data_IF_316571203670
#
_entry.id   IF_316571203670
#
_cell.length_a   1.000
_cell.length_b   1.000
_cell.length_c   1.000
_cell.angle_alpha   90.00
_cell.angle_beta   90.00
_cell.angle_gamma   90.00
#
_symmetry.space_group_name_H-M   'P 1'
#
loop_
_entity.id
_entity.type
_entity.pdbx_description
1 polymer ?
#
# COMPACT_ATOMS: atom_id res chain seq x y z
N UNK A 1 -0.13 2.23 -2.79
CA UNK A 1 -0.71 1.56 -3.56
C UNK A 1 -1.17 2.40 -5.05
N UNK A 2 -1.08 2.15 -6.13
CA UNK A 2 -0.78 3.39 -6.83
C UNK A 2 -1.29 2.55 -8.45
N UNK A 3 -1.70 3.36 -9.11
CA UNK A 3 -2.42 3.20 -10.59
C UNK A 3 -1.31 3.79 -11.54
N UNK A 4 -0.92 2.94 -12.85
CA UNK A 4 0.07 3.10 -13.40
C UNK A 4 -0.48 3.82 -14.31
N UNK A 5 -1.95 4.37 -14.75
CA UNK A 5 -2.57 5.27 -15.44
C UNK A 5 -3.21 6.61 -14.71
N UNK A 6 -2.51 6.45 -13.99
CA UNK A 6 -3.10 7.78 -13.38
C UNK A 6 -2.42 9.15 -14.31
N UNK A 7 -3.50 10.20 -14.30
CA UNK A 7 -2.75 11.22 -14.91
C UNK A 7 -3.29 12.57 -13.92
N UNK A 8 -4.14 12.28 -12.98
CA UNK A 8 -3.94 12.92 -11.79
C UNK A 8 -2.61 12.95 -11.24
N UNK A 9 -2.51 12.33 -10.66
CA UNK A 9 -1.46 11.83 -10.21
C UNK A 9 -0.06 10.89 -10.20
N UNK A 10 0.80 11.53 -11.38
CA UNK A 10 1.53 10.59 -12.01
C UNK A 10 2.41 9.50 -11.19
N UNK A 11 2.83 7.84 -11.53
CA UNK A 11 3.51 7.02 -10.92
C UNK A 11 4.48 7.26 -10.60
N UNK A 12 5.12 8.26 -11.03
CA UNK A 12 6.57 8.73 -10.97
C UNK A 12 6.80 9.11 -9.04
N UNK A 13 5.72 9.99 -8.72
CA UNK A 13 5.64 10.96 -7.65
C UNK A 13 5.46 9.31 -6.61
N UNK A 14 5.04 8.88 -6.59
CA UNK A 14 4.50 7.88 -6.21
C UNK A 14 5.62 6.78 -5.90
N UNK A 15 6.83 6.90 -6.81
CA UNK A 15 7.94 6.47 -6.49
C UNK A 15 8.97 7.14 -6.09
N UNK A 16 9.05 8.25 -6.25
CA UNK A 16 10.18 8.67 -5.75
C UNK A 16 9.92 9.39 -3.84
N UNK A 17 8.47 9.05 -3.66
CA UNK A 17 8.21 8.80 -2.38
C UNK A 17 8.85 7.56 -1.81
N UNK A 18 8.20 6.80 -2.15
CA UNK A 18 9.13 5.05 -1.83
C UNK A 18 10.24 4.87 -1.59
N UNK A 19 10.96 5.95 -2.32
CA UNK A 19 12.76 5.82 -2.93
C UNK A 19 13.12 6.41 -1.27
N UNK A 20 12.46 8.03 -1.34
CA UNK A 20 13.18 8.58 -0.02
C UNK A 20 12.51 7.88 1.46
N UNK A 21 11.53 7.84 1.43
CA UNK A 21 10.99 6.60 2.56
C UNK A 21 12.09 6.03 2.75
N UNK A 22 12.98 4.52 1.97
CA UNK A 22 13.56 3.45 1.97
C UNK A 22 14.82 4.40 2.48
N UNK A 23 15.23 5.70 1.46
CA UNK A 23 16.76 6.32 2.14
C UNK A 23 16.74 6.46 3.69
N UNK A 24 15.71 7.22 4.02
CA UNK A 24 15.47 7.37 5.72
C UNK A 24 14.86 6.26 6.27
N UNK A 25 15.30 5.22 5.98
CA UNK A 25 15.24 3.87 6.94
C UNK A 25 13.66 3.00 7.17
N UNK A 26 12.59 3.53 6.52
CA UNK A 26 11.30 3.33 6.59
C UNK A 26 11.51 1.62 5.82
N UNK A 27 10.67 0.68 6.07
CA UNK A 27 10.40 -0.14 5.40
C UNK A 27 9.04 -0.02 4.46
N UNK A 28 9.20 0.36 3.30
CA UNK A 28 8.10 0.64 2.20
C UNK A 28 7.93 -0.83 1.10
N UNK A 29 7.04 -0.79 1.28
CA UNK A 29 5.96 -2.13 0.15
C UNK A 29 5.19 -1.25 -0.58
N UNK A 30 5.59 -1.19 -2.20
CA UNK A 30 4.94 -0.58 -3.00
C UNK A 30 4.23 -1.50 -4.14
N UNK A 31 2.84 -1.18 -4.34
CA UNK A 31 1.90 -1.98 -5.02
C UNK A 31 1.74 -1.32 -6.41
N UNK A 32 1.70 -1.92 -7.51
CA UNK A 32 1.45 -0.60 -8.64
C UNK A 32 0.45 -1.58 -9.77
N UNK A 33 -0.94 -1.03 -9.81
CA UNK A 33 -1.72 -1.82 -10.74
C UNK A 33 -2.01 -1.29 -12.10
N UNK A 34 -1.76 -2.36 -13.21
CA UNK A 34 -1.18 -1.89 -14.90
C UNK A 34 -2.32 -0.88 -15.19
N UNK A 35 -3.67 -1.43 -15.00
CA UNK A 35 -5.10 -1.02 -15.93
C UNK A 35 -5.27 0.04 -14.50
N UNK A 36 -4.80 0.37 -13.39
CA UNK A 36 -5.20 1.14 -12.48
C UNK A 36 -5.23 2.94 -12.95
N UNK A 37 -6.13 3.32 -12.88
CA UNK A 37 -6.12 5.02 -13.11
C UNK A 37 -6.06 5.58 -11.24
N UNK A 38 -6.28 7.11 -11.22
CA UNK A 38 -6.67 7.73 -10.20
C UNK A 38 -7.67 6.78 -9.24
N UNK A 39 -9.01 6.03 -10.08
CA UNK A 39 -9.71 5.86 -9.08
C UNK A 39 -9.30 4.28 -9.18
N UNK A 40 -8.77 2.97 -8.16
CA UNK A 40 -8.50 1.98 -8.24
C UNK A 40 -9.72 1.18 -8.21
N UNK A 41 -10.43 1.45 -7.23
CA UNK A 41 -11.56 0.59 -7.38
C UNK A 41 -11.44 -0.96 -6.60
N UNK A 42 -12.19 -2.24 -7.00
CA UNK A 42 -12.07 -3.23 -6.36
C UNK A 42 -10.60 -3.63 -6.62
N UNK A 43 -9.63 -3.17 -7.16
CA UNK A 43 -8.82 -3.92 -7.59
C UNK A 43 -7.81 -3.82 -6.42
N UNK A 44 -8.16 -3.04 -5.23
CA UNK A 44 -7.28 -2.82 -3.99
C UNK A 44 -7.56 -4.06 -2.95
N UNK A 45 -9.38 -4.20 -2.85
CA UNK A 45 -9.59 -4.94 -2.21
C UNK A 45 -8.83 -6.17 -1.47
N UNK A 46 -8.38 -6.89 -2.53
CA UNK A 46 -8.36 -8.20 -1.89
C UNK A 46 -6.68 -8.22 -1.28
N UNK A 47 -5.63 -7.51 -2.07
CA UNK A 47 -4.04 -7.15 -1.71
C UNK A 47 -4.53 -6.38 -0.41
N UNK A 48 -5.11 -5.08 -0.21
CA UNK A 48 -5.22 -4.35 0.93
C UNK A 48 -5.67 -5.41 1.88
N UNK A 49 -6.66 -6.49 2.08
CA UNK A 49 -6.58 -6.99 3.08
C UNK A 49 -6.13 -7.96 3.52
N UNK A 50 -5.45 -8.27 2.50
CA UNK A 50 -4.08 -9.32 2.53
C UNK A 50 -2.65 -8.50 3.85
N UNK A 51 -2.55 -7.28 3.21
CA UNK A 51 -1.41 -6.44 3.79
C UNK A 51 -1.90 -6.48 5.26
N UNK A 52 -3.26 -6.02 5.43
CA UNK A 52 -4.17 -5.42 6.72
C UNK A 52 -3.86 -6.52 7.46
N UNK A 53 -3.98 -8.24 7.02
CA UNK A 53 -3.90 -9.25 8.11
C UNK A 53 -2.82 -9.73 8.31
N UNK A 54 -1.46 -9.34 7.65
CA UNK A 54 0.01 -9.25 7.57
C UNK A 54 0.66 -8.57 9.02
N UNK A 55 0.15 -7.42 8.77
CA UNK A 55 0.57 -6.23 9.82
C UNK A 55 0.33 -5.94 10.68
N UNK A 56 -1.64 -5.71 11.19
CA UNK A 56 -2.34 -5.25 11.76
C UNK A 56 -2.47 -7.17 13.18
N UNK A 57 -1.53 -7.29 13.81
CA UNK A 57 -1.34 -8.18 14.73
C UNK A 57 -3.07 -8.22 15.61
N UNK A 58 -3.67 -9.06 15.93
CA UNK A 58 -5.00 -8.98 16.60
C UNK A 58 -4.83 -8.71 17.67
N UNK A 59 -5.71 -7.76 18.19
CA UNK A 59 -5.36 -7.22 19.69
C UNK A 59 -5.31 -8.82 20.61
N UNK A 60 -4.04 -8.43 21.21
CA UNK A 60 -3.91 -9.62 22.68
C UNK A 60 -5.33 -10.17 23.02
N UNK A 61 -5.27 -11.21 22.42
CA UNK A 61 -5.71 -12.21 23.93
C UNK A 61 -4.95 -12.59 24.70
N UNK A 62 -4.49 -11.41 25.77
CA UNK A 62 -4.30 -11.28 26.80
C UNK A 62 -5.29 -10.71 27.89
N UNK A 63 -5.90 -11.42 28.70
CA UNK A 63 -6.49 -11.32 29.88
C UNK A 63 -8.18 -12.25 29.71
N UNK A 64 -7.51 -12.87 30.50
CA UNK A 64 -8.06 -13.16 31.92
C UNK A 64 -8.40 -14.79 32.97
N UNK A 65 -7.26 -14.41 33.90
CA UNK A 65 -7.75 -15.52 35.38
C UNK A 65 -7.19 -16.76 34.36
#
# INVERSE_FOLDING_TARGET
MHGKQDRKTPVNQAEQLARALREHGAHVKTLFFADGSHRLGKMVDQPLRDFLRANLASPSSGGNS
#
